data_IF_713976707405
#
_entry.id   IF_713976707405
#
_cell.length_a   1.000
_cell.length_b   1.000
_cell.length_c   1.000
_cell.angle_alpha   90.00
_cell.angle_beta   90.00
_cell.angle_gamma   90.00
#
_symmetry.space_group_name_H-M   'P 1'
#
loop_
_entity.id
_entity.type
_entity.pdbx_description
1 polymer ?
#
# COMPACT_ATOMS: atom_id res chain seq x y z
N UNK A 1 24.39 -30.85 -15.32
CA UNK A 1 23.17 -31.47 -14.73
C UNK A 1 21.66 -31.37 -13.66
N UNK A 2 21.77 -30.12 -14.03
CA UNK A 2 20.54 -29.46 -13.55
C UNK A 2 19.16 -28.98 -14.31
N UNK A 3 19.63 -29.32 -15.66
CA UNK A 3 18.58 -29.15 -16.45
C UNK A 3 17.08 -29.83 -16.41
N UNK A 4 17.34 -30.66 -15.58
CA UNK A 4 15.68 -31.85 -16.13
C UNK A 4 15.05 -31.50 -14.42
N UNK A 5 15.54 -31.13 -13.48
CA UNK A 5 14.87 -30.50 -12.24
C UNK A 5 14.28 -29.22 -12.65
N UNK A 6 14.99 -28.54 -13.20
CA UNK A 6 14.63 -27.25 -13.44
C UNK A 6 13.58 -27.32 -14.32
N UNK A 7 13.97 -28.14 -16.07
CA UNK A 7 12.33 -27.76 -16.55
C UNK A 7 11.28 -28.74 -15.64
N UNK A 8 11.20 -29.90 -15.07
CA UNK A 8 10.06 -29.92 -14.18
C UNK A 8 9.75 -28.93 -13.52
N UNK A 9 10.14 -28.40 -12.36
CA UNK A 9 10.23 -26.87 -11.42
C UNK A 9 9.02 -25.76 -12.28
N UNK A 10 9.42 -25.91 -13.75
CA UNK A 10 9.10 -24.94 -14.49
C UNK A 10 7.82 -25.00 -15.12
N UNK A 11 7.54 -26.50 -15.34
CA UNK A 11 6.25 -27.29 -15.80
C UNK A 11 5.00 -27.38 -14.83
N UNK A 12 5.65 -27.61 -13.91
CA UNK A 12 4.72 -27.36 -12.73
C UNK A 12 4.04 -26.25 -11.85
N UNK A 13 5.45 -25.26 -12.45
CA UNK A 13 4.70 -23.83 -11.99
C UNK A 13 3.53 -22.84 -13.40
N UNK A 14 4.10 -23.71 -14.35
CA UNK A 14 3.01 -23.34 -15.20
C UNK A 14 1.92 -23.94 -15.20
N UNK A 15 1.64 -25.63 -14.58
CA UNK A 15 0.38 -25.83 -14.09
C UNK A 15 -0.26 -25.39 -13.43
N UNK A 16 0.39 -24.98 -12.16
CA UNK A 16 0.05 -24.30 -10.58
C UNK A 16 -0.59 -23.21 -11.44
N UNK A 17 -0.18 -22.10 -12.23
CA UNK A 17 -0.77 -20.86 -12.77
C UNK A 17 -1.76 -21.30 -13.62
N UNK A 18 -2.29 -21.69 -13.76
CA UNK A 18 -3.63 -22.04 -14.90
C UNK A 18 -4.74 -21.73 -14.26
N UNK A 19 -5.23 -22.27 -13.07
CA UNK A 19 -6.29 -21.81 -11.92
C UNK A 19 -6.33 -20.58 -11.21
N UNK A 20 -4.89 -20.23 -10.87
CA UNK A 20 -4.78 -18.93 -10.83
C UNK A 20 -5.12 -17.84 -12.21
N UNK A 21 -4.72 -18.31 -13.18
CA UNK A 21 -5.16 -17.84 -14.66
C UNK A 21 -6.62 -17.55 -14.34
N UNK A 22 -7.56 -18.62 -14.21
CA UNK A 22 -9.18 -18.67 -14.22
C UNK A 22 -9.57 -17.63 -12.99
N UNK A 23 -9.11 -17.72 -12.04
CA UNK A 23 -8.83 -16.73 -10.97
C UNK A 23 -8.83 -15.66 -11.34
N UNK A 24 -7.65 -14.71 -11.86
CA UNK A 24 -7.57 -13.93 -12.62
C UNK A 24 -9.10 -12.86 -13.62
N UNK A 25 -9.32 -13.45 -14.88
CA UNK A 25 -10.62 -13.83 -15.32
C UNK A 25 -11.93 -13.21 -14.37
N UNK A 26 -12.12 -14.41 -13.32
CA UNK A 26 -13.16 -14.33 -12.93
C UNK A 26 -12.81 -13.15 -11.48
N UNK A 27 -11.84 -12.58 -11.06
CA UNK A 27 -11.20 -11.45 -10.44
C UNK A 27 -11.44 -10.00 -11.31
N UNK A 28 -11.04 -10.22 -12.38
CA UNK A 28 -11.45 -8.92 -13.35
C UNK A 28 -12.82 -8.81 -13.48
N UNK A 29 -13.90 -9.95 -13.42
CA UNK A 29 -15.18 -9.86 -13.49
C UNK A 29 -15.75 -9.40 -12.26
N UNK A 30 -15.32 -9.71 -11.33
CA UNK A 30 -16.45 -9.34 -9.62
C UNK A 30 -15.99 -8.27 -9.30
N UNK A 31 -14.04 -8.21 -9.44
CA UNK A 31 -13.80 -7.23 -8.51
C UNK A 31 -13.30 -6.10 -9.36
N UNK A 32 -14.01 -4.78 -9.18
CA UNK A 32 -13.50 -3.55 -8.89
C UNK A 32 -11.78 -3.56 -9.65
N UNK A 33 -11.52 -3.00 -10.84
CA UNK A 33 -10.31 -2.50 -11.08
C UNK A 33 -9.01 -2.10 -10.20
N UNK A 34 -9.84 -1.14 -9.31
CA UNK A 34 -9.01 -0.61 -8.15
C UNK A 34 -8.97 -1.31 -7.17
N UNK A 35 -9.81 -2.23 -6.90
CA UNK A 35 -10.22 -3.19 -6.06
C UNK A 35 -8.67 -3.49 -4.76
N UNK A 36 -9.02 -3.18 -3.34
CA UNK A 36 -7.78 -3.34 -2.62
C UNK A 36 -6.71 -4.83 -3.01
N UNK A 37 -8.01 -6.17 -3.42
CA UNK A 37 -8.31 -7.39 -3.28
C UNK A 37 -7.49 -7.64 -4.55
N UNK A 38 -7.91 -7.00 -5.69
CA UNK A 38 -7.75 -7.57 -6.77
C UNK A 38 -5.78 -7.06 -7.36
N UNK A 39 -6.06 -5.76 -6.91
CA UNK A 39 -3.87 -5.02 -6.78
C UNK A 39 -3.63 -6.10 -5.99
N UNK A 40 -3.46 -6.39 -4.83
CA UNK A 40 -2.96 -7.82 -3.88
C UNK A 40 -2.85 -9.03 -4.91
N UNK A 41 -3.87 -9.28 -5.26
CA UNK A 41 -3.76 -10.46 -6.29
C UNK A 41 -2.42 -10.34 -7.36
N UNK A 42 -2.74 -9.39 -8.39
CA UNK A 42 -2.18 -9.15 -9.00
C UNK A 42 -0.31 -9.02 -8.94
N UNK A 43 -0.21 -8.55 -7.96
CA UNK A 43 1.04 -8.21 -7.12
C UNK A 43 1.79 -9.21 -7.40
N UNK A 44 1.04 -10.43 -6.25
CA UNK A 44 1.48 -11.40 -5.93
C UNK A 44 1.47 -12.34 -7.41
N UNK A 45 1.26 -12.17 -8.24
CA UNK A 45 1.41 -12.90 -9.26
C UNK A 45 2.21 -12.13 -9.87
N UNK A 46 2.97 -10.82 -10.42
CA UNK A 46 3.89 -10.45 -10.72
C UNK A 46 5.45 -10.90 -10.19
N UNK A 47 5.07 -11.31 -8.86
CA UNK A 47 6.19 -11.63 -8.21
C UNK A 47 6.29 -13.36 -8.09
N UNK A 48 5.84 -14.20 -8.07
CA UNK A 48 5.42 -15.20 -8.56
C UNK A 48 6.07 -15.48 -10.20
N UNK A 49 5.82 -14.72 -10.98
CA UNK A 49 6.18 -14.44 -12.45
C UNK A 49 7.63 -14.03 -12.42
N UNK A 50 8.12 -13.25 -11.32
CA UNK A 50 9.39 -12.78 -11.61
C UNK A 50 10.35 -13.70 -10.74
N UNK A 51 10.23 -14.89 -9.78
CA UNK A 51 10.56 -15.41 -9.41
C UNK A 51 10.75 -17.07 -10.25
N UNK A 52 9.71 -16.82 -10.87
CA UNK A 52 9.95 -17.91 -12.17
C UNK A 52 10.99 -17.87 -12.76
N UNK A 53 11.18 -16.29 -13.59
CA UNK A 53 11.74 -16.08 -14.51
C UNK A 53 13.37 -16.01 -14.13
N UNK A 54 13.50 -15.55 -12.75
CA UNK A 54 15.13 -15.46 -12.35
C UNK A 54 15.17 -17.07 -11.77
N UNK A 55 14.69 -17.61 -11.03
CA UNK A 55 15.19 -18.94 -10.36
C UNK A 55 15.06 -19.68 -11.07
N UNK A 56 13.92 -20.22 -12.04
CA UNK A 56 13.62 -20.78 -13.26
C UNK A 56 14.47 -20.73 -14.44
N UNK A 57 14.96 -19.31 -14.94
CA UNK A 57 14.79 -19.15 -16.30
C UNK A 57 13.63 -19.06 -17.19
N UNK A 58 12.79 -18.87 -16.67
CA UNK A 58 11.28 -18.98 -17.95
C UNK A 58 11.04 -17.58 -18.20
N UNK A 59 11.61 -17.36 -19.34
CA UNK A 59 11.58 -16.47 -20.21
C UNK A 59 9.91 -15.54 -20.26
N UNK A 60 9.28 -16.65 -20.87
CA UNK A 60 7.32 -16.99 -21.08
C UNK A 60 6.77 -16.17 -19.54
N UNK A 61 7.99 -16.48 -18.43
CA UNK A 61 7.13 -15.82 -17.27
C UNK A 61 7.66 -14.58 -16.82
N UNK A 62 8.95 -13.89 -16.79
CA UNK A 62 9.70 -12.45 -17.34
C UNK A 62 8.18 -11.81 -18.13
N UNK A 63 8.08 -11.81 -19.22
CA UNK A 63 7.10 -11.53 -20.32
C UNK A 63 5.69 -11.41 -19.70
N UNK A 64 5.44 -12.16 -19.15
CA UNK A 64 4.13 -12.23 -17.98
C UNK A 64 4.04 -11.40 -17.37
N UNK A 65 5.23 -11.16 -16.48
CA UNK A 65 5.28 -10.27 -15.40
C UNK A 65 5.10 -8.99 -15.86
N UNK A 66 5.93 -8.41 -16.64
CA UNK A 66 6.56 -7.57 -17.35
C UNK A 66 4.81 -6.62 -17.82
N UNK A 67 4.14 -7.46 -18.72
CA UNK A 67 2.75 -6.94 -19.20
C UNK A 67 1.90 -6.88 -18.22
N UNK A 68 1.59 -7.64 -17.48
CA UNK A 68 0.41 -7.32 -16.44
C UNK A 68 0.92 -5.98 -15.37
N UNK A 69 2.14 -5.95 -14.97
CA UNK A 69 2.81 -5.05 -14.10
C UNK A 69 2.79 -3.22 -15.25
N UNK A 70 2.27 -3.34 -16.52
CA UNK A 70 2.29 -2.59 -16.95
C UNK A 70 0.91 -2.04 -17.08
N UNK A 71 0.20 -2.88 -17.11
CA UNK A 71 -1.40 -3.09 -17.13
C UNK A 71 -2.19 -2.84 -15.75
N UNK A 72 -1.52 -3.01 -14.78
CA UNK A 72 -1.88 -2.67 -13.60
C UNK A 72 -1.33 -1.23 -12.54
N UNK A 73 -0.03 -0.66 -13.63
CA UNK A 73 0.28 0.41 -13.15
C UNK A 73 -0.22 1.65 -12.76
N UNK A 74 -1.85 2.31 -13.61
CA UNK A 74 -2.71 3.28 -13.61
C UNK A 74 -3.47 3.10 -12.06
N UNK A 75 -4.02 1.75 -12.10
CA UNK A 75 -5.02 1.04 -10.75
C UNK A 75 -3.82 1.41 -9.42
N UNK A 76 -2.77 0.86 -9.44
CA UNK A 76 -1.55 1.13 -8.59
C UNK A 76 -1.26 2.27 -8.00
N UNK A 77 -0.70 3.15 -9.11
CA UNK A 77 -0.75 4.91 -9.28
C UNK A 77 -2.77 5.74 -8.29
N UNK A 78 -3.20 5.26 -8.57
CA UNK A 78 -4.46 6.07 -8.16
C UNK A 78 -5.00 5.93 -6.42
N UNK A 79 -4.53 4.32 -6.17
CA UNK A 79 -4.48 4.02 -5.03
C UNK A 79 -3.51 4.19 -4.24
N UNK A 80 -2.03 4.78 -4.48
CA UNK A 80 -1.49 4.85 -3.70
C UNK A 80 -1.58 6.89 -3.86
N UNK A 81 -1.85 7.22 -4.67
CA UNK A 81 -2.29 8.53 -4.52
C UNK A 81 -3.47 8.68 -2.95
N UNK A 82 -4.52 7.81 -3.25
CA UNK A 82 -5.32 7.88 -2.15
C UNK A 82 -5.22 7.54 -0.90
N UNK A 83 -4.45 6.35 -0.88
CA UNK A 83 -3.57 6.42 0.52
C UNK A 83 -2.51 7.42 1.10
N UNK A 84 -2.13 8.02 0.56
CA UNK A 84 -1.30 9.51 0.56
C UNK A 84 -2.51 10.49 1.00
N UNK A 85 -3.20 10.53 0.18
CA UNK A 85 -4.49 11.56 1.13
C UNK A 85 -5.11 11.39 1.93
N UNK A 86 -5.36 10.17 2.96
CA UNK A 86 -5.73 9.42 3.78
C UNK A 86 -4.75 9.78 5.13
N UNK A 87 -3.48 9.20 4.64
CA UNK A 87 -2.35 9.85 5.21
C UNK A 87 -2.47 11.25 6.16
N UNK A 88 -1.84 11.62 4.54
CA UNK A 88 -2.17 13.32 4.95
C UNK A 88 -3.47 14.20 5.86
N UNK A 89 -4.62 13.49 5.44
CA UNK A 89 -5.99 14.17 6.29
C UNK A 89 -5.61 13.72 7.96
N UNK A 90 -5.39 12.56 7.74
CA UNK A 90 -5.18 12.32 9.55
C UNK A 90 -4.13 12.57 10.03
N UNK A 91 -2.93 12.96 9.48
CA UNK A 91 -2.20 14.10 9.87
C UNK A 91 -2.28 15.66 10.24
N UNK A 92 -2.72 15.91 9.47
CA UNK A 92 -3.58 17.72 9.38
C UNK A 92 -4.80 17.54 10.57
N UNK A 93 -5.60 16.55 11.06
CA UNK A 93 -6.57 16.41 12.11
C UNK A 93 -5.72 16.21 13.52
N UNK A 94 -4.53 15.42 12.99
CA UNK A 94 -3.23 15.37 14.58
C UNK A 94 -3.13 16.74 14.85
N UNK A 95 -2.74 17.14 13.53
CA UNK A 95 -2.50 18.86 13.75
C UNK A 95 -3.09 19.53 14.15
N UNK A 96 -4.08 19.93 13.70
CA UNK A 96 -5.15 20.90 14.60
C UNK A 96 -5.48 20.73 15.68
N UNK A 97 -5.34 19.39 16.30
CA UNK A 97 -5.81 18.97 17.54
C UNK A 97 -4.97 19.39 18.53
N UNK A 98 -3.61 19.08 18.02
CA UNK A 98 -2.60 19.85 18.20
C UNK A 98 -2.46 21.05 18.95
N UNK A 99 -2.42 21.97 18.04
CA UNK A 99 -3.03 23.57 17.98
C UNK A 99 -3.76 24.18 18.66
N UNK A 100 -5.46 23.52 19.09
CA UNK A 100 -6.74 23.80 19.83
C UNK A 100 -5.72 23.17 21.28
N UNK A 101 -5.06 22.44 21.55
CA UNK A 101 -4.29 21.93 23.17
C UNK A 101 -3.28 23.31 23.27
N UNK A 102 -2.60 23.69 22.18
CA UNK A 102 -1.42 24.18 22.65
C UNK A 102 -2.05 25.95 22.86
N UNK A 103 -3.66 26.23 22.53
CA UNK A 103 -4.07 27.51 22.28
C UNK A 103 -5.17 27.24 23.49
N UNK A 104 -5.26 26.33 24.26
CA UNK A 104 -6.05 25.94 25.37
C UNK A 104 -4.98 26.58 26.50
N UNK A 105 -3.92 25.66 26.19
CA UNK A 105 -2.88 26.04 27.38
C UNK A 105 -2.13 27.39 27.49
N UNK A 106 -1.67 27.90 26.33
CA UNK A 106 -1.67 29.21 26.53
C UNK A 106 -2.72 30.19 27.14
N UNK A 107 -3.58 30.04 27.02
CA UNK A 107 -4.79 31.32 27.33
C UNK A 107 -5.02 30.80 28.87
N UNK A 108 -4.79 29.30 29.56
CA UNK A 108 -4.78 29.13 30.80
C UNK A 108 -3.77 29.83 31.67
N UNK A 109 -2.21 29.69 30.62
CA UNK A 109 -1.28 30.35 31.61
C UNK A 109 -1.49 31.70 31.43
N UNK A 110 -1.58 32.59 30.51
CA UNK A 110 -2.49 33.85 30.62
C UNK A 110 -3.22 34.50 31.51
N UNK A 111 -4.18 33.49 32.09
CA UNK A 111 -5.26 33.84 33.23
C UNK A 111 -4.42 33.83 34.29
N UNK A 112 -3.60 32.55 34.28
CA UNK A 112 -2.83 32.53 35.83
C UNK A 112 -1.69 33.41 36.21
N UNK A 113 -1.36 33.85 35.26
CA UNK A 113 -0.17 34.75 35.35
C UNK A 113 -1.16 36.33 35.43
N UNK A 114 -2.23 36.77 34.58
CA UNK A 114 -2.88 38.09 34.75
C UNK A 114 -3.90 37.68 36.49
N UNK A 115 -3.69 36.92 37.13
CA UNK A 115 -4.29 36.22 38.44
C UNK A 115 -2.98 36.75 39.57
N UNK A 116 -2.00 36.26 39.16
CA UNK A 116 -0.84 36.87 39.90
C UNK A 116 -0.43 37.99 40.36
N UNK A 117 -0.42 38.80 38.67
CA UNK A 117 -0.31 40.11 38.65
C UNK A 117 -1.36 40.76 39.68
N UNK A 118 -2.68 40.68 39.65
CA UNK A 118 -3.72 41.29 40.06
C UNK A 118 -3.91 40.69 41.72
N UNK A 119 -3.41 39.97 42.11
CA UNK A 119 -3.15 39.22 43.44
C UNK A 119 -1.94 40.74 44.04
N UNK A 120 -2.92 41.50 45.20
CA UNK A 120 -2.00 42.25 45.89
C UNK A 120 -0.78 41.94 46.62
N UNK A 121 0.96 41.99 46.71
CA UNK A 121 1.74 41.60 47.20
C UNK A 121 0.80 41.84 48.67
N UNK A 122 1.01 40.80 49.07
CA UNK A 122 0.47 40.56 50.83
C UNK A 122 1.59 41.69 51.40
N UNK A 123 0.52 42.49 52.04
CA UNK A 123 1.61 43.06 53.58
C UNK A 123 1.98 42.38 54.36
#
# INVERSE_FOLDING_TARGET
MLGLPMAMARFNYRLARLPLQLIEDVAVVRLPEESALRLGYEKALIDCDRAAADLLNDESAATRACRLHEQTAPARVTRALELRRVEQHEEAVYAAEAELLHGHRERFLRRLREHISQSPAGR
#
